data_IF_726867947576
#
_entry.id   IF_726867947576
#
_cell.length_a   1.000
_cell.length_b   1.000
_cell.length_c   1.000
_cell.angle_alpha   90.00
_cell.angle_beta   90.00
_cell.angle_gamma   90.00
#
_symmetry.space_group_name_H-M   'P 1'
#
loop_
_entity.id
_entity.type
_entity.pdbx_description
1 polymer ?
#
# COMPACT_ATOMS: atom_id res chain seq x y z
N UNK A 1 -9.00 13.38 -7.33
CA UNK A 1 -8.16 13.08 -6.28
C UNK A 1 -6.70 12.27 -6.88
N UNK A 2 -5.70 12.74 -6.38
CA UNK A 2 -4.54 12.43 -6.86
C UNK A 2 -4.25 10.77 -6.47
N UNK A 3 -4.24 9.71 -7.63
CA UNK A 3 -4.14 8.63 -6.43
C UNK A 3 -3.10 7.96 -6.03
N UNK A 4 -1.64 8.32 -5.26
CA UNK A 4 -1.08 8.26 -4.74
C UNK A 4 -1.56 8.85 -2.91
N UNK A 5 -2.50 9.37 -3.22
CA UNK A 5 -3.84 10.01 -2.20
C UNK A 5 -4.90 9.14 -2.23
N UNK A 6 -4.48 7.48 -2.53
CA UNK A 6 -6.08 6.93 -2.42
C UNK A 6 -5.22 5.64 -1.52
N UNK A 7 -5.93 4.37 -1.31
CA UNK A 7 -5.32 3.21 -0.85
C UNK A 7 -5.27 2.15 -2.64
N UNK A 8 -4.38 2.24 -3.36
CA UNK A 8 -4.33 1.93 -4.78
C UNK A 8 -2.99 1.18 -4.77
N UNK A 9 -2.76 1.18 -5.57
CA UNK A 9 -1.72 0.45 -6.70
C UNK A 9 -1.35 1.58 -8.07
N UNK A 10 -0.07 1.92 -8.07
CA UNK A 10 0.22 2.73 -9.00
C UNK A 10 1.97 1.86 -10.24
N UNK A 11 1.66 2.05 -10.95
CA UNK A 11 2.47 1.54 -11.81
C UNK A 11 3.30 2.40 -12.50
N UNK A 12 4.44 2.42 -13.02
CA UNK A 12 5.36 3.23 -14.01
C UNK A 12 6.00 2.17 -15.06
N UNK A 13 5.54 2.37 -16.03
CA UNK A 13 6.86 1.90 -16.99
C UNK A 13 7.66 1.96 -17.66
N UNK A 14 8.79 1.92 -18.20
CA UNK A 14 9.45 2.82 -18.83
C UNK A 14 10.02 4.59 -18.37
N UNK A 15 9.80 4.56 -17.37
CA UNK A 15 9.53 6.13 -16.60
C UNK A 15 8.19 7.00 -16.99
N UNK A 16 7.43 6.29 -17.67
CA UNK A 16 6.21 6.54 -17.71
C UNK A 16 5.03 5.87 -16.84
N UNK A 17 4.21 6.70 -15.70
CA UNK A 17 3.25 6.51 -15.47
C UNK A 17 1.94 6.82 -16.37
N UNK A 18 0.72 5.52 -16.36
CA UNK A 18 -0.34 5.75 -17.13
C UNK A 18 -1.58 5.97 -15.69
N UNK A 19 -2.15 7.18 -16.13
CA UNK A 19 -3.89 7.56 -15.77
C UNK A 19 -4.38 6.11 -14.65
N UNK A 20 -4.49 6.16 -13.53
CA UNK A 20 -5.26 5.12 -13.08
C UNK A 20 -6.30 4.81 -13.17
N UNK A 21 -6.55 3.57 -13.55
CA UNK A 21 -7.62 3.10 -14.01
C UNK A 21 -8.90 3.38 -12.99
N UNK A 22 -9.65 3.65 -13.80
CA UNK A 22 -11.26 3.95 -13.29
C UNK A 22 -11.79 3.21 -12.49
N UNK A 23 -12.29 1.70 -12.39
CA UNK A 23 -12.61 0.85 -12.47
C UNK A 23 -12.53 -0.40 -12.49
N UNK A 24 -11.94 -1.64 -11.26
CA UNK A 24 -11.99 -2.72 -11.24
C UNK A 24 -12.39 -3.51 -11.35
N UNK A 25 -12.96 -4.66 -12.22
CA UNK A 25 -14.11 -5.84 -12.46
C UNK A 25 -14.34 -6.55 -10.80
N UNK A 26 -15.30 -6.62 -10.32
CA UNK A 26 -15.51 -7.71 -9.26
C UNK A 26 -15.68 -9.10 -9.80
N UNK A 27 -14.77 -9.88 -9.48
CA UNK A 27 -14.45 -11.48 -10.01
C UNK A 27 -14.95 -12.25 -9.09
N UNK A 28 -15.22 -11.79 -7.84
CA UNK A 28 -15.60 -13.07 -6.58
C UNK A 28 -15.79 -11.97 -5.26
N UNK A 29 -17.06 -12.80 -5.20
CA UNK A 29 -17.17 -12.10 -2.82
C UNK A 29 -17.59 -13.32 -2.86
N UNK A 30 -17.28 -13.94 -1.79
CA UNK A 30 -17.67 -15.26 -1.04
C UNK A 30 -17.84 -14.64 0.62
N UNK A 31 -18.31 -15.79 1.43
CA UNK A 31 -18.34 -15.71 2.92
C UNK A 31 -17.37 -16.76 2.71
N UNK A 32 -16.13 -17.18 3.55
CA UNK A 32 -15.47 -18.21 3.66
C UNK A 32 -15.93 -19.16 5.01
N UNK A 33 -15.78 -18.49 5.90
CA UNK A 33 -17.04 -19.17 6.78
C UNK A 33 -17.01 -17.99 7.87
N UNK A 34 -17.99 -18.16 9.19
CA UNK A 34 -18.53 -17.32 9.92
C UNK A 34 -17.51 -16.10 10.51
N UNK A 35 -17.89 -14.88 9.99
CA UNK A 35 -17.22 -13.44 10.22
C UNK A 35 -16.12 -14.11 9.45
N UNK A 36 -15.39 -14.69 8.47
CA UNK A 36 -14.79 -14.61 7.49
C UNK A 36 -14.78 -14.37 5.74
N UNK A 37 -14.66 -13.37 5.26
CA UNK A 37 -14.99 -12.84 3.84
C UNK A 37 -13.71 -12.80 3.20
N UNK A 38 -14.30 -13.14 1.69
CA UNK A 38 -13.43 -13.08 0.58
C UNK A 38 -13.85 -12.11 -0.37
N UNK A 39 -13.17 -11.48 -0.91
CA UNK A 39 -13.01 -10.34 -2.29
C UNK A 39 -12.10 -10.54 -3.13
N UNK A 40 -12.81 -10.86 -4.65
CA UNK A 40 -11.17 -10.27 -5.64
C UNK A 40 -11.75 -9.41 -6.73
N UNK A 41 -10.72 -8.39 -6.95
CA UNK A 41 -11.15 -7.81 -7.87
C UNK A 41 -9.98 -7.83 -8.90
N UNK A 42 -10.15 -6.97 -10.19
CA UNK A 42 -9.28 -7.09 -11.47
C UNK A 42 -9.39 -5.95 -12.18
N UNK A 43 -8.39 -5.15 -12.60
CA UNK A 43 -7.88 -4.17 -12.95
C UNK A 43 -7.37 -4.80 -14.25
N UNK A 44 -7.71 -4.35 -15.40
CA UNK A 44 -7.17 -5.10 -16.51
C UNK A 44 -6.73 -4.12 -17.46
N UNK A 45 -4.92 -4.41 -18.51
CA UNK A 45 -4.36 -3.41 -18.88
C UNK A 45 -3.50 -1.86 -18.33
N UNK A 46 -3.36 -2.00 -16.99
CA UNK A 46 -2.75 -0.53 -16.40
C UNK A 46 -1.34 -0.63 -16.07
N UNK A 47 -1.17 -0.14 -17.54
CA UNK A 47 0.16 0.41 -18.01
C UNK A 47 1.07 -0.70 -18.19
N UNK A 48 0.31 -1.80 -19.17
CA UNK A 48 0.82 -2.79 -19.92
C UNK A 48 1.47 -3.91 -18.81
N UNK A 49 0.11 -3.88 -18.03
CA UNK A 49 -0.06 -4.84 -16.48
C UNK A 49 -1.20 -5.49 -16.44
N UNK A 50 -2.06 -6.41 -15.47
CA UNK A 50 -3.42 -6.66 -14.94
C UNK A 50 -2.73 -6.25 -13.40
N UNK A 51 -3.64 -6.12 -12.78
CA UNK A 51 -3.91 -5.69 -11.18
C UNK A 51 -4.92 -6.56 -10.88
N UNK A 52 -4.64 -7.34 -9.94
CA UNK A 52 -5.37 -8.42 -9.29
C UNK A 52 -5.16 -7.72 -7.56
N UNK A 53 -6.55 -7.54 -6.97
CA UNK A 53 -6.55 -7.55 -5.42
C UNK A 53 -7.38 -8.38 -5.26
N UNK A 54 -7.10 -9.18 -4.17
CA UNK A 54 -7.46 -9.89 -3.01
C UNK A 54 -7.74 -9.65 -1.58
N UNK A 55 -8.72 -9.65 -0.96
CA UNK A 55 -9.11 -8.78 0.18
C UNK A 55 -9.71 -10.45 1.21
N UNK A 56 -9.25 -10.33 2.02
CA UNK A 56 -9.57 -11.57 3.07
C UNK A 56 -10.19 -10.54 4.27
N UNK A 57 -11.30 -10.36 4.79
CA UNK A 57 -11.23 -10.25 6.25
C UNK A 57 -11.84 -11.12 6.83
N UNK A 58 -11.29 -10.97 8.24
CA UNK A 58 -11.22 -11.98 9.07
C UNK A 58 -11.67 -11.19 10.20
N UNK A 59 -13.14 -11.10 10.93
CA UNK A 59 -13.48 -10.20 11.62
C UNK A 59 -13.23 -10.33 12.97
N UNK A 60 -12.68 -9.20 13.55
CA UNK A 60 -12.27 -9.15 14.83
C UNK A 60 -11.16 -9.38 15.02
N UNK A 61 -10.30 -9.46 13.77
CA UNK A 61 -8.93 -9.83 13.87
C UNK A 61 -7.93 -9.15 12.40
N UNK A 62 -8.04 -8.90 11.50
CA UNK A 62 -7.82 -8.09 10.11
C UNK A 62 -8.24 -8.41 9.33
N UNK A 63 -7.61 -6.90 8.11
CA UNK A 63 -7.79 -7.67 6.91
C UNK A 63 -6.67 -7.11 6.07
N UNK A 64 -6.54 -8.58 4.94
CA UNK A 64 -5.22 -8.83 4.60
C UNK A 64 -5.72 -8.07 2.91
N UNK A 65 -5.08 -7.56 2.45
CA UNK A 65 -4.96 -6.42 0.82
C UNK A 65 -3.80 -7.80 0.14
N UNK A 66 -4.14 -8.82 -0.76
CA UNK A 66 -2.97 -9.19 -1.61
C UNK A 66 -3.16 -9.29 -2.95
N UNK A 67 -2.61 -7.66 -3.08
CA UNK A 67 -2.22 -7.14 -4.40
C UNK A 67 -1.26 -7.53 -5.41
N UNK A 68 -1.77 -8.21 -6.54
CA UNK A 68 -0.47 -9.15 -7.65
C UNK A 68 -0.99 -8.66 -8.83
N UNK A 69 0.19 -8.19 -9.55
CA UNK A 69 1.04 -7.44 -11.21
C UNK A 69 0.64 -8.62 -11.53
N UNK A 70 0.22 -8.26 -13.09
CA UNK A 70 0.66 -9.90 -13.71
C UNK A 70 0.65 -8.73 -14.81
N UNK A 71 2.15 -9.47 -15.87
CA UNK A 71 2.69 -8.45 -16.73
C UNK A 71 1.91 -9.34 -18.22
N UNK A 72 1.83 -7.57 -18.88
CA UNK A 72 1.13 -8.29 -20.17
C UNK A 72 2.01 -7.95 -21.38
N UNK A 73 3.08 -6.71 -21.25
CA UNK A 73 4.07 -6.61 -21.66
C UNK A 73 5.22 -6.37 -21.10
N UNK A 74 6.60 -6.86 -21.61
CA UNK A 74 7.61 -7.20 -20.87
C UNK A 74 8.21 -5.46 -21.05
N UNK A 75 8.78 -4.97 -20.03
CA UNK A 75 9.61 -3.75 -19.79
C UNK A 75 10.11 -3.49 -18.12
N UNK A 76 10.75 -2.48 -17.54
CA UNK A 76 11.04 -1.79 -16.84
C UNK A 76 9.86 -1.22 -15.90
N UNK A 77 9.87 -1.67 -15.11
CA UNK A 77 8.67 -1.73 -13.37
C UNK A 77 8.66 -0.94 -12.58
N UNK A 78 8.05 0.04 -12.19
CA UNK A 78 8.34 0.64 -10.76
C UNK A 78 6.64 0.27 -10.22
N UNK A 79 6.60 -0.32 -9.01
CA UNK A 79 5.37 -0.55 -8.83
C UNK A 79 4.77 -0.22 -7.65
N UNK A 80 4.16 0.49 -7.39
CA UNK A 80 3.85 1.27 -5.75
C UNK A 80 2.44 0.75 -5.14
N UNK A 81 2.57 -0.17 -4.05
CA UNK A 81 1.32 0.12 -3.82
C UNK A 81 0.98 1.28 -2.27
N UNK A 82 -0.01 1.36 -2.22
CA UNK A 82 0.10 3.26 -1.08
C UNK A 82 -1.43 2.58 -0.39
N UNK A 83 -1.04 2.80 1.19
CA UNK A 83 -1.98 2.82 2.07
C UNK A 83 -2.06 3.99 2.67
N UNK A 84 -3.23 4.15 3.29
CA UNK A 84 -3.50 5.39 4.22
C UNK A 84 -3.73 5.34 5.50
N UNK A 85 -3.40 5.59 6.31
CA UNK A 85 -4.00 6.26 7.72
C UNK A 85 -4.08 7.33 8.33
N UNK A 86 -5.60 7.70 8.87
CA UNK A 86 -5.98 8.87 9.37
C UNK A 86 -5.57 9.09 10.87
N UNK A 87 -4.20 8.69 10.90
CA UNK A 87 -3.49 9.78 12.16
C UNK A 87 -1.77 9.45 12.11
N UNK A 88 -0.80 9.78 13.18
CA UNK A 88 0.32 9.78 12.65
C UNK A 88 0.84 8.82 12.79
N UNK A 89 1.81 8.52 12.14
CA UNK A 89 2.55 6.84 12.24
C UNK A 89 3.70 6.97 12.20
N UNK A 90 4.45 5.94 12.32
CA UNK A 90 5.87 5.50 12.25
C UNK A 90 5.95 3.95 11.95
N UNK A 91 7.47 3.25 11.09
CA UNK A 91 7.98 2.72 11.04
C UNK A 91 8.62 1.74 11.83
N UNK A 92 8.30 0.57 12.01
CA UNK A 92 8.99 -0.63 12.86
C UNK A 92 9.49 -1.80 12.07
N UNK A 93 10.44 -1.62 11.38
CA UNK A 93 10.68 -2.30 9.94
C UNK A 93 10.18 -1.75 9.11
N UNK A 94 8.76 -3.34 8.11
CA UNK A 94 8.17 -2.59 7.20
C UNK A 94 6.46 -2.95 7.70
N UNK A 95 6.93 -2.61 8.81
CA UNK A 95 5.45 -2.52 9.73
C UNK A 95 5.20 -0.94 10.20
N UNK A 96 3.88 -0.34 9.61
CA UNK A 96 3.85 1.12 10.13
C UNK A 96 2.42 0.75 10.99
N UNK A 97 2.69 1.73 11.99
CA UNK A 97 2.33 1.22 13.40
C UNK A 97 1.98 3.14 13.55
N UNK A 98 0.61 3.37 13.91
CA UNK A 98 -0.14 4.71 14.59
C UNK A 98 -0.92 4.25 15.59
N UNK A 99 -0.94 5.20 16.55
CA UNK A 99 -1.55 5.13 18.38
C UNK A 99 -3.43 5.60 17.46
N UNK A 100 -4.47 4.90 17.99
CA UNK A 100 -5.29 5.53 17.96
C UNK A 100 -6.12 5.29 19.24
N UNK A 101 -7.21 5.89 19.78
CA UNK A 101 -8.46 5.84 20.62
C UNK A 101 -9.88 5.61 19.87
N UNK A 102 -10.26 4.57 20.55
CA UNK A 102 -11.66 4.62 20.05
C UNK A 102 -12.83 5.20 21.15
N UNK A 103 -14.06 5.01 21.07
CA UNK A 103 -15.15 5.30 20.98
C UNK A 103 -15.26 5.25 22.49
N UNK A 104 -14.46 4.42 23.18
CA UNK A 104 -14.69 4.08 24.86
C UNK A 104 -13.51 4.29 25.17
N UNK A 105 -12.51 5.32 24.48
CA UNK A 105 -11.54 5.76 25.03
C UNK A 105 -10.22 4.82 25.47
N UNK A 106 -10.35 3.71 24.95
CA UNK A 106 -9.58 2.77 24.86
C UNK A 106 -8.07 3.00 23.71
N UNK A 107 -7.00 3.24 24.57
CA UNK A 107 -5.88 3.08 23.19
C UNK A 107 -5.66 1.30 22.80
N UNK A 108 -5.42 2.03 20.95
CA UNK A 108 -5.55 0.62 20.46
C UNK A 108 -4.62 1.08 18.69
N UNK A 109 -3.36 0.03 18.73
CA UNK A 109 -2.48 0.30 17.55
C UNK A 109 -2.91 0.32 16.50
N UNK A 110 -3.39 1.13 14.81
CA UNK A 110 -3.34 0.56 13.99
C UNK A 110 -1.78 -0.11 13.23
N UNK A 111 -1.67 -1.32 12.85
CA UNK A 111 -0.49 -1.89 12.28
C UNK A 111 -0.90 -2.42 10.99
N UNK A 112 0.06 -1.80 10.38
CA UNK A 112 0.00 -1.99 8.10
C UNK A 112 1.43 -2.84 8.13
N UNK A 113 1.47 -4.28 8.23
CA UNK A 113 3.23 -4.84 8.14
C UNK A 113 2.74 -5.33 6.66
N UNK A 114 3.66 -4.56 5.86
CA UNK A 114 3.71 -5.12 4.27
C UNK A 114 4.90 -6.53 4.22
N UNK A 115 4.74 -6.97 3.04
CA UNK A 115 5.25 -7.98 2.74
C UNK A 115 5.26 -8.43 1.10
N UNK A 116 6.47 -8.70 0.35
CA UNK A 116 6.56 -8.65 -1.07
C UNK A 116 6.84 -10.19 -1.27
N UNK A 117 6.63 -10.71 -2.98
CA UNK A 117 7.11 -11.64 -4.08
C UNK A 117 8.32 -11.76 -3.87
N UNK A 118 9.08 -10.36 -3.54
CA UNK A 118 10.45 -10.06 -4.47
C UNK A 118 10.89 -8.74 -3.14
N UNK A 119 12.13 -8.56 -3.16
CA UNK A 119 12.64 -7.40 -2.33
C UNK A 119 11.55 -6.02 -2.55
N UNK A 120 11.18 -5.51 -1.21
CA UNK A 120 10.67 -4.37 -1.63
C UNK A 120 10.82 -3.04 -0.99
N UNK A 121 11.17 -2.35 -0.96
CA UNK A 121 10.83 -0.96 -0.47
C UNK A 121 9.78 -0.30 0.49
N UNK A 122 9.88 0.36 1.57
CA UNK A 122 8.66 1.03 2.21
C UNK A 122 8.86 2.30 3.00
N UNK A 123 8.56 3.26 2.63
CA UNK A 123 8.20 4.81 2.53
C UNK A 123 7.03 5.25 3.36
N UNK A 124 7.52 6.09 4.19
CA UNK A 124 6.33 6.49 4.76
C UNK A 124 6.55 7.95 4.72
N UNK A 125 5.01 8.59 4.56
CA UNK A 125 5.07 10.32 4.26
C UNK A 125 4.51 10.76 5.06
N UNK A 126 4.23 11.52 5.66
CA UNK A 126 3.64 12.70 6.47
C UNK A 126 2.69 13.99 5.87
N UNK A 127 1.11 13.68 5.73
CA UNK A 127 0.33 14.57 4.75
C UNK A 127 -0.31 15.34 5.56
N UNK A 128 0.01 16.95 5.18
CA UNK A 128 -0.09 17.94 6.53
C UNK A 128 -2.21 18.38 5.74
N UNK A 129 -3.79 17.03 5.84
CA UNK A 129 -4.57 16.86 5.66
C UNK A 129 -5.49 18.12 5.99
N UNK A 130 -5.01 18.79 7.15
CA UNK A 130 -5.86 19.78 7.19
C UNK A 130 -5.66 20.92 6.60
N UNK A 131 -4.40 21.60 6.49
CA UNK A 131 -4.05 22.90 5.68
C UNK A 131 -4.15 22.09 3.97
N UNK A 132 -3.87 21.07 3.81
CA UNK A 132 -4.38 20.99 1.89
C UNK A 132 -5.76 20.63 1.61
N UNK A 133 -6.76 20.03 2.42
CA UNK A 133 -7.91 20.11 2.03
C UNK A 133 -9.00 21.10 2.87
N UNK A 134 -8.99 21.61 3.79
CA UNK A 134 -9.84 22.49 4.42
C UNK A 134 -9.49 23.91 4.16
N UNK A 135 -8.23 24.37 3.51
CA UNK A 135 -8.09 25.30 3.11
C UNK A 135 -7.83 25.62 1.74
N UNK A 136 -7.97 24.59 1.04
CA UNK A 136 -7.99 24.83 -0.34
C UNK A 136 -8.89 23.84 -1.17
N UNK A 137 -9.94 23.49 -0.29
CA UNK A 137 -10.70 22.78 -0.94
C UNK A 137 -10.09 21.62 -1.66
N UNK A 138 -10.51 20.95 -2.13
CA UNK A 138 -10.06 19.54 -2.88
C UNK A 138 -9.26 20.02 -4.15
N UNK A 139 -8.58 18.88 -4.40
CA UNK A 139 -7.61 19.38 -5.31
C UNK A 139 -8.02 19.49 -6.85
N UNK A 140 -9.58 19.44 -7.01
CA UNK A 140 -9.85 20.24 -8.26
C UNK A 140 -10.59 20.69 -8.26
N UNK A 141 -10.95 21.50 -7.57
CA UNK A 141 -12.06 22.81 -7.45
C UNK A 141 -11.57 24.31 -8.12
N UNK A 142 -11.20 24.35 -8.94
CA UNK A 142 -10.21 25.55 -9.38
C UNK A 142 -11.59 26.49 -10.14
N UNK A 143 -13.01 25.95 -9.66
CA UNK A 143 -14.22 27.08 -10.30
C UNK A 143 -14.79 27.21 -8.62
N UNK A 144 -14.71 26.42 -7.60
CA UNK A 144 -15.38 27.39 -6.35
C UNK A 144 -14.30 27.47 -5.74
N UNK A 145 -14.33 28.74 -4.70
CA UNK A 145 -13.67 29.61 -4.00
C UNK A 145 -15.30 29.47 -3.02
N UNK A 146 -15.40 28.14 -2.42
CA UNK A 146 -15.84 27.71 -1.16
C UNK A 146 -14.87 27.09 -0.17
N UNK A 147 -14.96 28.70 0.76
CA UNK A 147 -13.97 28.63 2.02
C UNK A 147 -14.86 27.69 2.68
N UNK A 148 -14.67 25.96 3.00
CA UNK A 148 -15.34 25.50 3.62
C UNK A 148 -15.25 26.09 4.86
N UNK A 149 -16.21 26.15 6.15
CA UNK A 149 -15.87 26.74 7.19
C UNK A 149 -14.99 25.16 7.81
N UNK A 150 -14.04 26.09 8.46
CA UNK A 150 -12.79 24.90 8.68
C UNK A 150 -13.47 23.86 10.09
N UNK A 151 -14.71 24.53 11.23
CA UNK A 151 -15.42 23.89 12.12
C UNK A 151 -16.04 22.66 11.77
N UNK A 152 -16.79 22.45 10.56
CA UNK A 152 -17.43 21.33 9.96
C UNK A 152 -16.65 20.91 9.46
N UNK A 153 -15.36 20.90 8.91
CA UNK A 153 -13.95 19.78 8.61
C UNK A 153 -13.54 19.35 9.91
N UNK A 154 -13.49 19.87 10.79
CA UNK A 154 -13.05 19.39 12.24
C UNK A 154 -13.97 18.41 12.95
N UNK A 155 -15.78 18.49 13.16
CA UNK A 155 -16.34 18.19 13.18
C UNK A 155 -16.81 16.66 12.61
N UNK A 156 -16.15 16.83 11.24
CA UNK A 156 -16.13 15.45 10.58
C UNK A 156 -15.26 14.81 10.41
N UNK A 157 -13.92 14.94 10.92
CA UNK A 157 -13.17 14.33 11.34
C UNK A 157 -13.24 13.98 12.83
N UNK A 158 -13.28 14.19 13.23
CA UNK A 158 -13.40 14.13 14.50
C UNK A 158 -14.67 13.03 15.16
N UNK A 159 -15.60 12.82 14.07
CA UNK A 159 -16.91 11.94 13.88
C UNK A 159 -16.35 10.64 13.29
N UNK A 160 -15.80 10.91 12.16
CA UNK A 160 -14.83 9.79 11.64
C UNK A 160 -14.38 9.10 12.11
N UNK A 161 -12.88 9.57 12.37
CA UNK A 161 -11.79 9.33 12.96
C UNK A 161 -11.39 9.57 14.72
N UNK A 162 -12.47 9.75 15.15
CA UNK A 162 -12.33 9.99 16.44
C UNK A 162 -11.01 10.93 17.42
N UNK A 163 -10.57 11.58 16.57
CA UNK A 163 -9.26 12.17 16.80
C UNK A 163 -9.48 14.09 16.10
N UNK A 164 -8.99 14.78 17.37
CA UNK A 164 -8.64 15.71 16.93
C UNK A 164 -7.47 16.60 16.27
N UNK A 165 -6.37 15.81 16.18
CA UNK A 165 -5.36 15.48 14.87
C UNK A 165 -5.80 15.43 13.52
N UNK A 166 -5.74 16.34 12.89
CA UNK A 166 -6.06 16.08 11.48
C UNK A 166 -4.76 16.11 10.37
N UNK A 167 -4.48 14.54 10.36
CA UNK A 167 -3.32 14.31 9.63
C UNK A 167 -3.83 12.73 9.24
N UNK A 168 -2.76 12.61 8.00
CA UNK A 168 -2.80 11.41 7.12
C UNK A 168 -1.28 11.10 6.91
N UNK A 169 -1.24 9.68 7.22
CA UNK A 169 0.74 9.31 7.06
C UNK A 169 0.30 8.38 5.84
N UNK A 170 0.92 8.18 4.91
CA UNK A 170 0.59 7.38 3.61
C UNK A 170 1.94 6.51 3.75
N UNK A 171 1.50 5.29 3.65
CA UNK A 171 3.18 3.81 3.70
C UNK A 171 2.62 3.81 2.03
N UNK A 172 3.81 3.72 1.34
CA UNK A 172 4.39 3.21 0.02
C UNK A 172 4.93 2.10 0.21
N UNK A 173 4.56 0.95 -0.07
CA UNK A 173 5.61 -0.17 -0.32
C UNK A 173 5.37 -0.57 -1.83
N UNK A 174 7.23 -0.61 -2.23
CA UNK A 174 7.43 -0.51 -3.87
C UNK A 174 8.15 -1.23 -4.00
N UNK A 175 8.33 -1.41 -5.29
CA UNK A 175 9.33 -2.38 -5.88
C UNK A 175 9.94 -2.31 -7.63
N UNK A 176 11.06 -2.44 -7.91
CA UNK A 176 11.52 -1.98 -9.00
C UNK A 176 12.39 -2.61 -9.79
N UNK A 177 12.15 -3.56 -10.84
CA UNK A 177 12.24 -4.81 -11.40
C UNK A 177 11.82 -4.76 -12.96
N UNK A 178 12.71 -5.95 -14.07
CA UNK A 178 12.22 -6.04 -14.94
C UNK A 178 11.63 -6.92 -14.73
N UNK A 179 10.36 -6.84 -15.76
CA UNK A 179 9.25 -8.06 -15.81
C UNK A 179 9.21 -8.21 -17.34
N UNK A 180 8.97 -9.62 -17.70
CA UNK A 180 9.00 -10.41 -18.59
C UNK A 180 7.23 -10.74 -18.68
N UNK A 181 6.70 -11.16 -20.30
CA UNK A 181 5.18 -11.07 -20.46
C UNK A 181 4.74 -12.33 -19.42
N UNK A 182 3.78 -12.48 -18.51
CA UNK A 182 3.75 -13.61 -17.61
C UNK A 182 4.36 -13.50 -16.36
N UNK A 183 5.16 -12.61 -16.15
CA UNK A 183 5.48 -12.46 -14.61
C UNK A 183 4.44 -11.97 -13.68
N UNK A 184 4.43 -11.97 -12.51
CA UNK A 184 3.60 -11.78 -11.18
C UNK A 184 4.62 -11.71 -10.60
N UNK A 185 4.35 -10.05 -9.91
CA UNK A 185 4.83 -9.53 -8.94
C UNK A 185 3.54 -9.50 -7.25
N UNK A 186 3.67 -9.40 -6.30
CA UNK A 186 2.52 -9.30 -5.67
C UNK A 186 3.46 -8.73 -4.48
N UNK A 187 2.41 -7.63 -3.16
CA UNK A 187 2.46 -7.38 -2.55
C UNK A 187 1.35 -7.64 -1.41
N UNK A 188 1.61 -8.05 -0.18
CA UNK A 188 0.68 -8.40 0.90
C UNK A 188 0.58 -7.29 1.80
N UNK A 189 -0.70 -7.07 2.41
CA UNK A 189 -0.73 -6.00 3.28
C UNK A 189 -1.48 -6.23 3.84
N UNK A 190 -1.09 -6.64 5.58
CA UNK A 190 -2.26 -7.02 6.89
C UNK A 190 -2.16 -6.25 7.37
N UNK A 191 -3.71 -5.41 7.72
CA UNK A 191 -4.03 -4.61 8.21
C UNK A 191 -4.73 -5.22 9.86
N UNK A 192 -3.79 -4.65 10.54
CA UNK A 192 -4.01 -5.13 12.54
C UNK A 192 -4.49 -3.98 13.24
N UNK A 193 -5.77 -3.94 13.61
CA UNK A 193 -5.80 -2.78 15.02
C UNK A 193 -5.77 -3.98 16.06
N UNK A 194 -5.07 -3.88 16.88
CA UNK A 194 -4.50 -4.34 17.85
C UNK A 194 -4.15 -3.52 19.34
N UNK A 195 -4.31 -4.37 20.56
CA UNK A 195 -3.77 -3.14 21.76
C UNK A 195 -2.39 -3.52 21.15
N UNK A 196 -1.67 -2.14 22.20
CA UNK A 196 0.31 -2.01 21.85
C UNK A 196 0.82 -2.94 22.73
N UNK A 197 0.27 -3.86 23.63
CA UNK A 197 0.82 -5.35 24.48
C UNK A 197 0.71 -7.04 23.19
N UNK A 198 -0.01 -6.84 22.50
CA UNK A 198 -0.29 -7.95 21.28
C UNK A 198 1.23 -7.96 20.46
N UNK A 199 1.12 -8.90 20.01
CA UNK A 199 2.20 -9.94 18.80
C UNK A 199 1.77 -8.78 17.14
N UNK A 200 2.34 -9.06 16.70
CA UNK A 200 2.41 -8.74 15.20
C UNK A 200 1.43 -10.28 14.45
N UNK A 201 0.77 -9.70 13.54
CA UNK A 201 0.70 -11.01 12.51
C UNK A 201 1.43 -11.66 11.82
N UNK A 202 1.58 -12.37 12.27
CA UNK A 202 3.07 -13.02 10.54
C UNK A 202 1.90 -13.40 9.62
N UNK A 203 2.58 -12.99 8.47
CA UNK A 203 2.12 -13.54 6.99
C UNK A 203 3.41 -14.23 6.30
N UNK A 204 2.69 -15.10 5.50
CA UNK A 204 3.38 -16.45 4.65
C UNK A 204 2.37 -16.28 3.99
N UNK A 205 3.31 -16.27 2.33
CA UNK A 205 2.39 -17.05 1.15
C UNK A 205 3.22 -17.90 0.97
N UNK A 206 2.97 -19.51 0.74
CA UNK A 206 3.31 -21.05 0.94
C UNK A 206 2.40 -21.57 -0.39
N UNK A 207 2.74 -21.54 -1.63
CA UNK A 207 2.62 -22.39 -2.51
C UNK A 207 1.56 -21.21 -2.91
N UNK A 208 0.29 -21.89 -3.31
CA UNK A 208 -0.95 -20.84 -3.81
C UNK A 208 -1.98 -20.63 -2.57
N UNK A 209 -1.23 -20.28 -1.06
CA UNK A 209 -1.82 -20.28 0.45
C UNK A 209 -1.31 -19.34 1.26
N UNK A 210 -2.38 -18.16 1.11
CA UNK A 210 -1.93 -17.38 2.90
C UNK A 210 -2.01 -17.98 3.96
N UNK A 211 -0.93 -18.24 4.57
CA UNK A 211 -1.03 -18.04 6.33
C UNK A 211 -0.70 -16.74 6.96
N UNK A 212 -2.07 -17.08 8.25
CA UNK A 212 -1.94 -15.90 9.11
C UNK A 212 -1.43 -16.30 10.43
N UNK A 213 -0.61 -16.20 10.72
CA UNK A 213 -0.61 -16.76 12.17
C UNK A 213 -0.90 -16.18 14.03
N UNK A 214 -0.86 -16.27 14.52
CA UNK A 214 -1.61 -14.46 15.86
C UNK A 214 -2.25 -15.91 16.72
N UNK A 215 -1.72 -15.59 18.03
CA UNK A 215 -2.02 -15.95 19.28
C UNK A 215 -2.38 -17.57 19.25
N UNK A 216 -1.29 -18.72 18.81
CA UNK A 216 -1.39 -19.61 18.65
C UNK A 216 -2.23 -20.38 17.45
N UNK A 217 -2.99 -19.24 16.73
CA UNK A 217 -3.52 -20.09 16.02
C UNK A 217 -3.17 -19.53 14.33
N UNK A 218 -3.70 -20.62 13.52
CA UNK A 218 -3.32 -20.39 12.29
C UNK A 218 -4.54 -20.35 11.12
N UNK A 219 -4.68 -19.34 10.16
CA UNK A 219 -5.78 -19.35 9.12
C UNK A 219 -5.19 -19.27 7.73
N UNK A 220 -5.32 -20.16 7.38
CA UNK A 220 -5.21 -20.33 6.01
C UNK A 220 -6.40 -20.77 4.59
N UNK A 221 -6.06 -19.39 3.73
CA UNK A 221 -6.90 -19.29 2.54
C UNK A 221 -6.34 -19.44 1.28
N UNK A 222 -6.90 -20.16 0.31
CA UNK A 222 -6.25 -20.13 -0.83
C UNK A 222 -6.41 -19.11 -2.06
N UNK A 223 -5.12 -18.58 -2.37
CA UNK A 223 -4.95 -17.21 -2.99
C UNK A 223 -4.82 -17.58 -4.60
N UNK A 224 -5.74 -16.62 -5.10
CA UNK A 224 -5.62 -17.18 -6.63
C UNK A 224 -4.57 -16.91 -7.58
N UNK A 225 -3.75 -15.74 -7.24
CA UNK A 225 -2.63 -15.22 -7.75
C UNK A 225 -1.38 -15.22 -6.66
N UNK A 226 0.11 -15.96 -7.19
CA UNK A 226 1.07 -15.65 -6.27
C UNK A 226 2.10 -15.34 -7.01
N UNK A 227 2.92 -14.36 -6.56
CA UNK A 227 4.05 -13.62 -7.31
C UNK A 227 4.98 -14.72 -7.63
N UNK A 228 5.45 -14.77 -9.23
CA UNK A 228 6.17 -15.54 -9.90
C UNK A 228 6.56 -14.88 -10.96
N UNK A 229 8.35 -14.69 -10.26
CA UNK A 229 9.04 -14.12 -11.84
C UNK A 229 9.69 -14.85 -12.43
N UNK A 230 9.83 -14.77 -13.59
CA UNK A 230 11.16 -16.10 -14.45
C UNK A 230 12.29 -15.30 -13.93
N UNK A 231 12.95 -16.27 -13.66
CA UNK A 231 14.65 -15.58 -13.40
C UNK A 231 14.90 -15.40 -14.75
N UNK A 232 15.58 -14.55 -14.84
CA UNK A 232 16.54 -14.36 -15.89
C UNK A 232 17.78 -14.66 -15.21
N UNK A 233 18.27 -15.76 -16.64
CA UNK A 233 19.74 -16.18 -16.48
C UNK A 233 20.96 -14.41 -16.28
N UNK A 234 21.05 -14.02 -15.06
CA UNK A 234 21.69 -13.47 -14.84
C UNK A 234 23.36 -13.82 -15.48
N UNK A 235 23.69 -13.48 -16.74
CA UNK A 235 25.11 -13.40 -16.90
C UNK A 235 25.88 -13.00 -15.56
N UNK A 236 26.66 -13.39 -15.14
CA UNK A 236 27.82 -13.14 -14.16
C UNK A 236 28.68 -12.28 -15.15
N UNK A 237 28.72 -10.68 -15.23
CA UNK A 237 29.86 -10.10 -15.00
C UNK A 237 30.50 -9.53 -14.17
N UNK A 238 31.32 -9.90 -13.60
CA UNK A 238 32.21 -9.63 -12.45
C UNK A 238 33.01 -8.89 -13.21
N UNK A 239 33.22 -7.18 -13.30
CA UNK A 239 34.08 -6.48 -13.18
C UNK A 239 34.58 -5.35 -12.08
N UNK A 240 34.99 -5.07 -11.30
CA UNK A 240 35.55 -4.68 -10.31
C UNK A 240 36.16 -3.40 -11.17
N UNK A 241 35.48 -2.62 -10.50
CA UNK A 241 36.87 -0.86 -10.41
C UNK A 241 36.56 0.01 -9.16
N UNK A 242 37.46 -0.42 -8.35
CA UNK A 242 37.81 0.35 -7.21
C UNK A 242 38.22 1.70 -8.03
N UNK A 243 37.72 3.02 -7.34
CA UNK A 243 38.30 4.18 -8.00
C UNK A 243 38.01 5.34 -6.62
N UNK A 244 38.50 5.27 -6.10
CA UNK A 244 38.75 6.64 -5.17
C UNK A 244 39.07 8.01 -5.85
N UNK A 245 37.40 8.65 -6.00
CA UNK A 245 37.74 9.87 -5.95
C UNK A 245 37.08 10.36 -5.42
N UNK A 246 36.32 11.50 -4.84
CA UNK A 246 37.03 13.08 -4.49
C UNK A 246 36.00 14.14 -4.10
N UNK A 247 35.80 14.42 -2.82
CA UNK A 247 34.77 15.37 -2.39
C UNK A 247 34.95 16.94 -3.54
N UNK A 248 33.69 16.80 -4.06
CA UNK A 248 33.78 18.25 -4.95
C UNK A 248 32.52 18.70 -5.36
N UNK A 249 32.44 20.03 -5.27
CA UNK A 249 30.99 20.98 -4.89
C UNK A 249 31.03 20.60 -6.16
N UNK A 250 28.98 20.51 -6.24
CA UNK A 250 28.39 21.43 -7.55
C UNK A 250 27.09 21.50 -7.00
N UNK A 251 27.02 22.99 -6.49
CA UNK A 251 25.42 23.85 -6.48
C UNK A 251 26.01 24.83 -7.51
N UNK A 252 24.70 25.23 -8.50
CA UNK A 252 24.72 25.87 -9.47
C UNK A 252 23.98 25.69 -10.42
N UNK A 253 22.83 26.05 -10.91
CA UNK A 253 22.13 26.03 -12.00
C UNK A 253 21.04 27.56 -11.44
N UNK A 254 21.69 28.63 -12.88
CA UNK A 254 20.87 29.56 -12.60
C UNK A 254 19.38 29.50 -12.94
N UNK A 255 18.64 30.84 -12.69
CA UNK A 255 17.26 31.50 -12.72
C UNK A 255 16.62 31.25 -13.84
#
# INVERSE_FOLDING_TARGET
PEPENCSILTVAREGYASDIPGYGLMEEQKVIAEGQYYLRMRTKKYNGTDWVREVFLIKGLCAVFHDTIICEQKGEYVIGAHFRTPAKAWMEENTLKSTRTDKSQQLYELRLSAYGSSDISVNLEEIPYGERLFNYGGMHDKKNNRSGNPEIADIMWNARYNSKEIVVSVMTTFSSLSMEKGDKLSFTHVAHPARGDEEDIHCEIAGNMLRLSYGGKEYVYPVAHVGSMKKDKVQSQDKLLVGRIGIGKLFDLPY
#
